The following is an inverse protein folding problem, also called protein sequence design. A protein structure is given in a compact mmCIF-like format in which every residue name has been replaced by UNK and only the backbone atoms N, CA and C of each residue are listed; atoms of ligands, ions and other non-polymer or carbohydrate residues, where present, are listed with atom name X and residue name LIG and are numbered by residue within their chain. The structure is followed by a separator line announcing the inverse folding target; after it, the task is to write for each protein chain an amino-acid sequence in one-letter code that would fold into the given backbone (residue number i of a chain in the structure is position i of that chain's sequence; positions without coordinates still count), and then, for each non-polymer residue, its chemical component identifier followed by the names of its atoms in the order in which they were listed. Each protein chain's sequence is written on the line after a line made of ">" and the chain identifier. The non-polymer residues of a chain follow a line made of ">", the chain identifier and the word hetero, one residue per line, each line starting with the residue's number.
data_IF_589643700944
#
_entry.id   IF_589643700944
#
_cell.length_a   1.000
_cell.length_b   1.000
_cell.length_c   1.000
_cell.angle_alpha   90.00
_cell.angle_beta   90.00
_cell.angle_gamma   90.00
#
_symmetry.space_group_name_H-M   'P 1'
#
loop_
_entity.id
_entity.type
_entity.pdbx_description
1 polymer ?
#
# COMPACT_ATOMS: atom_id res chain seq x y z
N UNK A 1 10.02 24.45 26.51
CA UNK A 1 10.63 24.20 27.18
C UNK A 1 11.54 23.37 25.80
N UNK A 2 12.58 23.40 25.19
CA UNK A 2 13.24 22.63 24.75
C UNK A 2 13.03 21.01 24.83
N UNK A 3 12.31 20.43 24.55
CA UNK A 3 12.57 18.75 25.17
C UNK A 3 13.45 18.50 24.09
N UNK A 4 15.16 18.27 24.44
CA UNK A 4 15.94 17.63 23.93
C UNK A 4 15.92 16.19 23.64
N UNK A 5 16.17 15.41 22.85
CA UNK A 5 16.09 13.87 22.57
C UNK A 5 16.50 13.39 23.50
N UNK A 6 17.82 13.87 24.03
CA UNK A 6 18.53 13.33 25.56
C UNK A 6 18.61 14.49 26.51
N UNK A 7 18.68 13.97 27.91
CA UNK A 7 18.72 15.22 28.71
C UNK A 7 20.04 15.67 28.48
N UNK A 8 20.17 17.44 29.00
CA UNK A 8 21.36 17.75 28.91
C UNK A 8 22.77 16.55 29.51
N UNK A 9 22.45 15.94 30.55
CA UNK A 9 23.14 15.39 32.00
C UNK A 9 23.48 14.08 30.72
N UNK A 10 22.72 13.74 29.73
CA UNK A 10 23.25 12.41 29.07
C UNK A 10 24.23 12.22 28.40
N UNK A 11 25.02 10.92 28.34
CA UNK A 11 26.62 10.52 27.78
C UNK A 11 26.58 10.95 26.73
N UNK A 12 25.63 10.74 26.48
CA UNK A 12 25.08 11.21 24.62
C UNK A 12 25.18 12.94 24.03
N UNK A 13 25.25 13.68 24.98
CA UNK A 13 25.22 15.38 24.69
C UNK A 13 26.06 15.86 23.48
N UNK A 14 26.92 15.29 23.64
CA UNK A 14 27.97 15.29 22.66
C UNK A 14 28.09 14.73 20.82
N UNK A 15 27.26 13.40 21.12
CA UNK A 15 27.17 13.02 19.34
C UNK A 15 26.08 13.87 19.35
N UNK A 16 24.70 14.40 20.35
CA UNK A 16 23.87 14.87 20.15
C UNK A 16 24.18 16.44 19.04
N UNK A 17 24.86 17.28 19.60
CA UNK A 17 25.32 18.39 19.20
C UNK A 17 26.05 18.06 17.71
N UNK A 18 27.26 17.33 17.93
CA UNK A 18 27.61 16.81 16.43
C UNK A 18 26.39 16.34 15.49
N UNK A 19 25.59 15.56 15.95
CA UNK A 19 24.23 14.96 15.04
C UNK A 19 23.72 16.43 13.74
N UNK A 20 23.20 17.28 14.90
CA UNK A 20 22.58 18.72 14.57
C UNK A 20 23.55 19.61 14.01
N UNK A 21 24.68 19.49 14.33
CA UNK A 21 25.41 20.58 14.29
C UNK A 21 26.51 20.31 12.39
N UNK A 22 26.89 18.84 12.50
CA UNK A 22 27.88 18.53 11.59
C UNK A 22 26.82 17.65 10.42
N UNK A 23 25.77 17.01 10.65
CA UNK A 23 25.58 16.33 9.62
C UNK A 23 24.21 16.76 9.12
N UNK A 24 23.86 16.29 7.62
CA UNK A 24 22.68 16.69 6.89
C UNK A 24 21.32 16.31 7.37
N UNK A 25 21.60 15.06 7.79
CA UNK A 25 20.48 14.33 9.18
C UNK A 25 20.05 14.99 9.97
N UNK A 26 20.94 16.06 10.73
CA UNK A 26 21.05 16.58 12.28
C UNK A 26 20.03 18.53 11.78
N UNK A 27 20.45 18.66 10.21
CA UNK A 27 19.92 19.93 9.79
C UNK A 27 18.06 19.31 9.23
N UNK A 28 18.01 18.67 8.54
CA UNK A 28 17.00 17.87 8.86
C UNK A 28 15.74 17.29 9.85
N UNK A 29 16.12 17.09 10.83
CA UNK A 29 15.81 16.73 12.07
C UNK A 29 15.48 17.84 12.39
N UNK A 30 15.84 19.20 12.20
CA UNK A 30 15.89 19.97 13.03
C UNK A 30 14.59 21.61 12.42
N UNK A 31 14.51 20.54 10.89
CA UNK A 31 12.81 21.60 10.60
C UNK A 31 11.80 20.81 10.68
N UNK A 32 11.80 19.67 11.48
CA UNK A 32 10.64 18.61 11.60
C UNK A 32 9.91 18.91 13.53
N UNK A 33 8.97 19.22 13.27
CA UNK A 33 8.36 19.19 14.63
C UNK A 33 7.59 18.19 15.24
N UNK A 34 8.64 17.31 15.91
CA UNK A 34 8.49 16.16 16.23
C UNK A 34 7.77 16.05 17.50
N UNK A 35 7.21 16.58 17.76
CA UNK A 35 6.30 16.86 19.30
C UNK A 35 4.74 16.81 18.41
N UNK A 36 4.62 17.90 17.92
CA UNK A 36 3.24 17.88 16.73
C UNK A 36 3.09 16.61 16.25
N UNK A 37 4.26 15.99 15.15
CA UNK A 37 3.96 14.84 15.07
C UNK A 37 3.66 13.44 15.81
N UNK A 38 3.89 13.51 17.24
CA UNK A 38 4.33 12.27 18.40
C UNK A 38 2.64 12.41 18.48
N UNK A 39 1.61 13.65 18.91
CA UNK A 39 0.39 14.02 18.85
C UNK A 39 -0.46 13.01 18.23
N UNK A 40 -0.01 12.99 16.60
CA UNK A 40 -1.25 12.72 16.15
C UNK A 40 -1.26 11.02 15.89
N UNK A 41 -0.28 10.54 16.93
CA UNK A 41 -0.59 9.29 16.86
C UNK A 41 -1.18 9.05 18.24
N UNK A 42 -2.02 7.87 18.15
CA UNK A 42 -2.89 6.96 19.43
C UNK A 42 -1.68 6.93 20.59
N UNK A 43 -2.06 7.46 22.04
CA UNK A 43 -1.47 6.57 22.78
C UNK A 43 -0.86 5.58 23.54
N UNK A 44 0.52 5.00 23.67
CA UNK A 44 0.20 3.53 24.14
C UNK A 44 -0.05 3.33 25.14
N UNK A 45 -1.04 2.42 24.74
CA UNK A 45 -2.10 1.50 25.88
C UNK A 45 -1.58 0.45 26.44
N UNK A 46 -0.92 0.30 26.10
CA UNK A 46 -0.20 -1.14 25.99
C UNK A 46 0.42 -1.66 27.69
N UNK A 47 0.02 -2.26 28.18
CA UNK A 47 0.85 -2.30 29.59
C UNK A 47 1.35 -3.99 29.37
N UNK A 48 1.20 -4.43 28.25
CA UNK A 48 2.13 -5.70 27.90
C UNK A 48 2.52 -5.89 25.98
N UNK A 49 3.85 -6.68 26.67
CA UNK A 49 4.59 -6.62 25.40
C UNK A 49 5.96 -6.55 25.50
N UNK A 50 6.61 -6.83 24.41
CA UNK A 50 7.70 -6.38 24.00
C UNK A 50 8.66 -4.45 24.42
N UNK A 51 9.27 -3.92 24.84
CA UNK A 51 9.28 -2.72 24.78
C UNK A 51 9.59 -2.21 22.80
N UNK A 52 8.84 -1.49 22.07
CA UNK A 52 9.70 -0.78 21.32
C UNK A 52 10.88 -0.24 20.73
N UNK A 53 11.56 -0.81 19.88
CA UNK A 53 12.93 -0.59 19.55
C UNK A 53 12.92 1.25 19.50
N UNK A 54 11.91 1.75 18.62
CA UNK A 54 11.74 3.26 18.16
C UNK A 54 11.07 3.65 19.41
N UNK A 55 11.47 5.21 19.76
CA UNK A 55 10.59 5.88 20.04
C UNK A 55 9.18 6.38 19.37
N UNK A 56 7.78 6.75 19.44
CA UNK A 56 6.98 7.05 18.79
C UNK A 56 6.95 7.71 17.45
N UNK A 57 8.13 9.13 17.95
CA UNK A 57 8.87 9.79 17.13
C UNK A 57 9.62 9.26 16.25
N UNK A 58 10.80 8.64 16.39
CA UNK A 58 11.06 7.20 15.63
C UNK A 58 10.75 6.57 14.54
N UNK A 59 9.31 5.97 14.66
CA UNK A 59 8.47 5.71 13.76
C UNK A 59 8.84 6.05 12.27
N UNK A 60 7.89 7.57 12.72
CA UNK A 60 8.10 8.68 11.38
C UNK A 60 9.30 8.81 11.14
N UNK A 61 10.60 9.34 11.54
CA UNK A 61 11.62 9.49 11.21
C UNK A 61 12.34 7.94 10.47
N UNK A 62 11.94 7.21 10.73
CA UNK A 62 12.04 5.39 10.08
C UNK A 62 12.05 5.60 8.76
N UNK A 63 10.66 5.98 8.35
CA UNK A 63 9.94 5.98 7.26
C UNK A 63 10.49 7.37 6.32
N UNK A 64 10.83 8.57 6.98
CA UNK A 64 11.80 9.73 6.67
C UNK A 64 13.05 9.06 5.93
N UNK A 65 13.57 7.97 6.93
CA UNK A 65 15.02 7.76 6.66
C UNK A 65 15.10 6.75 4.81
N UNK A 66 13.49 6.05 5.68
CA UNK A 66 13.29 4.71 4.27
C UNK A 66 13.37 5.74 3.07
N UNK A 67 12.59 6.53 2.69
CA UNK A 67 12.50 7.44 1.69
C UNK A 67 13.82 8.17 0.88
N UNK A 68 14.60 9.11 2.33
CA UNK A 68 15.74 9.89 1.85
C UNK A 68 16.59 8.58 1.31
N UNK A 69 16.95 7.59 2.11
CA UNK A 69 18.17 6.33 1.26
C UNK A 69 17.57 5.33 0.13
N UNK A 70 16.32 5.20 -0.10
CA UNK A 70 15.72 4.52 -1.22
C UNK A 70 16.51 3.40 -1.04
N UNK A 71 16.59 2.60 0.49
CA UNK A 71 17.15 1.09 0.56
C UNK A 71 16.09 0.15 0.68
N UNK A 72 15.98 -1.32 0.39
CA UNK A 72 14.99 -1.91 0.91
C UNK A 72 15.16 -2.26 2.15
N UNK A 73 13.90 -2.79 3.24
CA UNK A 73 13.84 -2.69 4.64
C UNK A 73 15.05 -3.56 5.47
N UNK A 74 14.99 -4.71 4.18
CA UNK A 74 16.40 -5.56 4.89
C UNK A 74 17.97 -4.59 4.95
N UNK A 75 18.40 -3.71 3.42
CA UNK A 75 19.05 -2.99 3.83
C UNK A 75 19.21 -1.39 4.21
N UNK A 76 18.02 -1.16 4.86
CA UNK A 76 18.11 0.12 6.17
C UNK A 76 18.11 -0.48 7.25
N UNK A 77 17.83 -1.51 7.66
CA UNK A 77 18.32 -1.96 9.24
C UNK A 77 19.35 -2.42 9.08
N UNK A 78 20.36 -3.14 8.41
CA UNK A 78 21.70 -3.12 7.89
C UNK A 78 22.14 -1.63 8.46
N UNK A 79 22.41 -1.29 7.46
CA UNK A 79 22.51 0.58 7.66
C UNK A 79 22.02 1.31 8.67
N UNK A 80 21.29 0.99 8.98
CA UNK A 80 20.69 1.70 10.41
C UNK A 80 21.39 1.22 11.63
N UNK A 81 22.06 -0.35 11.59
CA UNK A 81 22.82 -0.44 12.79
C UNK A 81 24.15 0.00 12.78
N UNK A 82 24.97 0.23 11.86
CA UNK A 82 25.94 0.60 11.81
C UNK A 82 26.06 2.09 11.19
N UNK A 83 25.71 2.56 10.99
CA UNK A 83 24.98 4.34 11.15
C UNK A 83 24.60 4.60 12.40
N UNK A 84 25.55 5.53 13.53
CA UNK A 84 25.42 6.11 14.39
C UNK A 84 24.28 7.44 14.09
N UNK A 85 24.70 8.29 13.14
CA UNK A 85 23.38 9.46 12.44
C UNK A 85 21.79 9.41 11.91
N UNK A 86 21.84 7.66 11.58
CA UNK A 86 20.69 7.41 10.88
C UNK A 86 19.76 6.93 12.31
N UNK A 87 20.35 6.25 13.31
CA UNK A 87 20.16 5.43 14.63
C UNK A 87 19.63 7.18 15.78
N UNK A 88 20.25 8.01 15.33
CA UNK A 88 19.95 9.52 16.10
C UNK A 88 19.18 10.01 15.14
N UNK A 89 18.78 10.28 14.08
CA UNK A 89 17.64 11.09 13.46
C UNK A 89 16.46 10.46 13.52
N UNK A 90 16.21 8.93 14.04
CA UNK A 90 14.98 8.07 14.84
C UNK A 90 15.37 7.89 16.48
N UNK A 91 16.05 8.78 16.59
CA UNK A 91 15.70 8.96 18.66
C UNK A 91 16.58 8.25 19.43
N UNK A 92 17.14 7.43 18.90
CA UNK A 92 17.56 6.12 19.75
C UNK A 92 19.26 6.58 19.20
N UNK A 93 20.13 5.51 20.01
CA UNK A 93 21.42 4.82 20.02
C UNK A 93 21.37 3.27 20.79
N UNK A 94 21.85 2.40 19.70
CA UNK A 94 21.94 1.30 20.26
C UNK A 94 23.09 0.64 20.54
N UNK A 95 23.06 0.01 21.91
CA UNK A 95 24.26 -0.40 22.41
C UNK A 95 25.11 -1.61 21.29
N UNK A 96 26.19 -1.73 21.25
CA UNK A 96 27.15 -2.88 20.59
C UNK A 96 26.31 -4.02 20.89
N UNK A 97 25.52 -4.27 21.60
CA UNK A 97 25.44 -5.78 21.74
C UNK A 97 23.62 -5.99 21.13
N UNK A 98 23.15 -4.67 21.03
CA UNK A 98 21.43 -4.34 20.78
C UNK A 98 21.43 -4.53 18.90
N UNK A 99 20.59 -5.90 18.26
CA UNK A 99 20.44 -5.64 17.22
C UNK A 99 18.93 -5.73 16.47
N UNK A 100 17.88 -4.88 15.72
CA UNK A 100 16.40 -5.58 15.69
C UNK A 100 16.78 -6.66 14.70
N UNK A 101 16.88 -7.36 15.33
CA UNK A 101 16.95 -8.91 14.53
C UNK A 101 15.23 -9.21 13.65
N UNK A 102 14.35 -8.39 13.93
CA UNK A 102 12.99 -8.45 13.02
C UNK A 102 12.99 -7.91 11.68
N UNK A 103 12.57 -8.70 10.55
CA UNK A 103 13.05 -8.80 9.53
C UNK A 103 11.46 -7.96 8.81
N UNK A 104 10.33 -8.01 9.80
CA UNK A 104 9.41 -7.56 9.46
C UNK A 104 9.44 -6.35 10.21
N UNK A 105 10.44 -5.88 10.92
CA UNK A 105 10.22 -4.26 11.41
C UNK A 105 9.86 -2.95 10.77
N UNK A 106 10.35 -3.05 10.13
CA UNK A 106 10.36 -1.54 9.07
C UNK A 106 8.71 -1.91 8.65
N UNK A 107 8.56 -2.36 7.98
CA UNK A 107 6.86 -3.41 7.28
C UNK A 107 5.67 -2.62 8.44
N UNK A 108 6.38 -3.37 9.65
CA UNK A 108 5.16 -3.17 10.95
C UNK A 108 4.93 -1.44 11.37
N UNK A 109 6.30 -0.90 11.24
CA UNK A 109 6.40 0.14 11.37
C UNK A 109 5.32 1.01 10.38
N UNK A 110 5.74 1.00 9.33
CA UNK A 110 4.97 1.47 8.09
C UNK A 110 3.32 1.28 8.16
N UNK A 111 3.02 -0.20 8.22
CA UNK A 111 1.11 -0.32 9.16
C UNK A 111 0.82 -0.18 10.11
N UNK A 112 1.42 0.41 10.80
CA UNK A 112 1.39 0.87 12.04
C UNK A 112 0.67 2.05 11.86
N UNK A 113 1.69 2.79 11.31
CA UNK A 113 1.23 4.30 10.78
C UNK A 113 0.31 3.99 9.76
N UNK A 114 0.54 3.70 8.22
CA UNK A 114 -0.89 3.53 7.77
C UNK A 114 -2.32 3.42 8.16
N UNK A 115 -2.34 2.73 9.99
CA UNK A 115 -3.64 2.55 9.97
C UNK A 115 -4.33 3.41 11.01
N UNK A 116 -3.10 4.12 11.72
CA UNK A 116 -3.43 5.41 12.80
C UNK A 116 -3.03 6.78 12.15
N UNK A 117 -2.35 6.97 11.28
CA UNK A 117 -1.90 8.38 10.76
C UNK A 117 -3.33 9.12 9.49
N UNK A 118 -4.03 9.96 10.27
CA UNK A 118 -4.68 10.89 9.36
C UNK A 118 -3.58 12.12 8.34
N UNK A 119 -3.29 11.94 6.64
CA UNK A 119 -3.14 12.01 5.90
C UNK A 119 -3.00 13.60 6.19
N UNK A 120 -4.22 14.27 6.41
CA UNK A 120 -4.46 15.90 6.11
C UNK A 120 -4.01 16.25 7.54
N UNK A 121 -3.78 15.52 8.94
CA UNK A 121 -3.27 16.30 9.72
C UNK A 121 -1.92 16.39 9.74
N UNK A 122 -1.50 14.88 9.44
CA UNK A 122 -0.24 14.93 8.94
C UNK A 122 1.10 16.30 8.11
N UNK A 123 0.20 16.48 6.79
CA UNK A 123 0.61 17.28 6.17
C UNK A 123 0.27 18.52 6.84
N UNK A 124 -0.94 18.64 6.96
CA UNK A 124 -0.89 20.28 7.96
C UNK A 124 0.01 20.83 9.07
N UNK A 125 0.64 20.03 10.32
CA UNK A 125 1.60 19.97 11.02
C UNK A 125 2.99 20.10 10.15
N UNK A 126 3.15 19.16 8.96
CA UNK A 126 4.57 19.77 8.05
C UNK A 126 4.45 21.08 7.27
N UNK A 127 3.31 21.40 6.43
CA UNK A 127 3.21 22.37 6.18
C UNK A 127 3.38 23.57 7.30
N UNK A 128 2.83 23.35 8.10
CA UNK A 128 3.00 24.61 9.13
C UNK A 128 4.23 25.03 9.77
N UNK A 129 5.33 23.80 9.92
CA UNK A 129 6.47 24.23 9.96
C UNK A 129 7.43 24.62 8.85
N UNK A 130 6.83 24.53 7.73
CA UNK A 130 7.89 24.68 6.10
C UNK A 130 6.96 26.15 5.70
N UNK A 131 6.05 26.25 6.65
CA UNK A 131 5.02 27.11 5.54
C UNK A 131 5.95 28.60 5.56
N UNK A 132 6.94 29.18 6.13
CA UNK A 132 7.75 30.52 6.31
C UNK A 132 8.63 30.29 5.00
N UNK A 133 9.22 29.41 5.05
CA UNK A 133 10.26 28.71 3.89
C UNK A 133 9.85 28.62 2.35
N UNK A 134 8.35 28.08 2.51
CA UNK A 134 8.25 27.83 1.10
C UNK A 134 8.01 28.66 0.12
N UNK A 135 8.98 28.74 -1.28
CA UNK A 135 8.70 29.70 -2.20
C UNK A 135 7.81 29.75 -2.84
N UNK A 136 7.40 31.04 -3.86
CA UNK A 136 6.40 31.06 -4.48
C UNK A 136 4.68 30.50 -4.49
N UNK A 137 4.78 30.72 -2.77
CA UNK A 137 3.11 30.53 -1.84
C UNK A 137 1.94 30.59 -2.83
N UNK A 138 1.86 31.74 -3.40
CA UNK A 138 1.08 32.26 -4.03
C UNK A 138 0.29 31.29 -5.90
N UNK A 139 1.57 30.45 -6.15
CA UNK A 139 1.45 29.37 -7.44
C UNK A 139 0.75 28.24 -6.99
N UNK A 140 0.13 28.03 -7.43
CA UNK A 140 -0.72 26.00 -7.48
C UNK A 140 -0.67 26.24 -8.94
N UNK A 141 0.48 24.86 -8.27
CA UNK A 141 -0.08 23.70 -9.64
C UNK A 141 -1.05 22.43 -9.39
N UNK A 142 -1.45 21.72 -10.31
CA UNK A 142 -2.03 20.65 -10.23
C UNK A 142 -1.72 19.45 -11.02
N UNK A 143 -1.56 17.91 -10.19
CA UNK A 143 -1.33 17.04 -11.30
C UNK A 143 -2.13 16.07 -10.74
N UNK A 144 -2.70 14.90 -10.96
CA UNK A 144 -2.92 13.78 -10.46
C UNK A 144 -1.76 12.43 -11.21
N UNK A 145 -1.39 11.58 -10.02
CA UNK A 145 -0.59 10.11 -10.02
C UNK A 145 -1.34 9.38 -9.69
N UNK A 146 -0.82 8.32 -10.28
CA UNK A 146 -0.71 6.97 -9.76
C UNK A 146 -0.53 6.17 -9.09
N UNK A 147 -0.43 6.15 -7.37
CA UNK A 147 0.55 5.48 -6.78
C UNK A 147 0.58 4.00 -7.05
N UNK A 148 1.40 3.58 -7.81
CA UNK A 148 1.11 1.99 -8.32
C UNK A 148 1.36 1.04 -7.19
N UNK A 149 0.44 -0.13 -7.28
CA UNK A 149 0.92 -1.51 -6.07
C UNK A 149 1.35 -2.30 -7.41
N UNK A 150 2.26 -2.99 -6.18
CA UNK A 150 2.65 -4.56 -6.90
C UNK A 150 1.65 -5.46 -7.02
N UNK A 151 0.74 -5.63 -8.18
CA UNK A 151 0.07 -6.63 -8.85
C UNK A 151 0.39 -6.88 -9.93
N UNK A 152 0.59 -8.23 -10.47
CA UNK A 152 0.36 -8.74 -11.61
C UNK A 152 -0.31 -8.02 -13.02
N UNK A 153 -0.15 -8.01 -14.03
CA UNK A 153 -0.79 -7.13 -15.01
C UNK A 153 -1.97 -8.15 -15.30
N UNK A 154 -3.29 -7.37 -14.62
CA UNK A 154 -4.61 -8.32 -14.63
C UNK A 154 -4.86 -8.50 -16.33
N UNK A 155 -5.03 -10.03 -16.35
CA UNK A 155 -5.90 -10.27 -17.59
C UNK A 155 -6.99 -11.67 -16.89
N UNK A 156 -8.04 -11.35 -17.73
CA UNK A 156 -9.20 -12.58 -16.99
C UNK A 156 -8.68 -14.08 -16.76
N UNK A 157 -8.17 -14.34 -18.01
CA UNK A 157 -7.16 -15.43 -17.73
C UNK A 157 -6.66 -16.07 -15.91
N UNK A 158 -5.69 -15.10 -16.32
CA UNK A 158 -4.47 -14.73 -14.72
C UNK A 158 -5.39 -14.76 -13.85
N UNK A 159 -6.52 -13.92 -13.91
CA UNK A 159 -7.43 -13.83 -12.30
C UNK A 159 -8.13 -15.33 -11.87
N UNK A 160 -9.14 -15.66 -13.24
CA UNK A 160 -9.62 -16.93 -13.20
C UNK A 160 -8.64 -17.91 -12.49
N UNK A 161 -7.45 -17.74 -12.79
CA UNK A 161 -6.57 -18.89 -12.69
C UNK A 161 -6.12 -18.67 -11.38
N UNK A 162 -5.46 -17.64 -10.86
CA UNK A 162 -5.30 -17.30 -8.95
C UNK A 162 -6.68 -17.49 -8.48
N UNK A 163 -7.87 -17.37 -8.84
CA UNK A 163 -8.87 -17.85 -8.01
C UNK A 163 -8.96 -19.41 -8.22
N UNK A 164 -8.97 -19.91 -9.12
CA UNK A 164 -8.56 -21.58 -9.21
C UNK A 164 -7.42 -22.19 -8.08
N UNK A 165 -6.52 -21.69 -8.31
CA UNK A 165 -5.11 -22.17 -7.82
C UNK A 165 -5.64 -21.74 -5.88
N UNK A 166 -6.29 -20.34 -5.81
CA UNK A 166 -6.32 -20.38 -4.03
C UNK A 166 -7.14 -21.83 -3.68
N UNK A 167 -8.60 -21.87 -4.44
CA UNK A 167 -9.65 -22.55 -4.07
C UNK A 167 -8.75 -24.47 -4.33
N UNK A 168 -8.30 -24.74 -5.15
CA UNK A 168 -7.82 -26.30 -5.51
C UNK A 168 -6.84 -26.29 -5.10
N UNK A 169 -5.55 -25.48 -4.85
CA UNK A 169 -4.51 -25.96 -4.36
C UNK A 169 -3.94 -25.21 -3.00
N UNK A 170 -4.95 -24.35 -2.32
CA UNK A 170 -4.97 -24.24 -0.87
C UNK A 170 -6.00 -24.55 -0.49
N UNK A 171 -7.01 -23.52 -0.50
CA UNK A 171 -8.00 -23.88 0.77
C UNK A 171 -8.80 -25.27 0.68
N UNK A 172 -9.17 -25.77 -0.60
CA UNK A 172 -10.21 -27.44 -0.42
C UNK A 172 -8.88 -28.34 0.28
N UNK A 173 -7.82 -28.26 -0.41
CA UNK A 173 -6.84 -29.24 0.86
C UNK A 173 -6.84 -29.41 1.64
N UNK A 174 -6.51 -27.98 2.47
CA UNK A 174 -5.90 -27.47 3.59
C UNK A 174 -7.25 -27.45 4.49
N UNK A 175 -8.46 -27.25 4.33
CA UNK A 175 -9.62 -27.67 5.24
C UNK A 175 -9.79 -29.21 5.25
N UNK A 176 -10.03 -29.95 4.25
CA UNK A 176 -9.96 -31.42 3.71
C UNK A 176 -8.80 -32.13 4.89
N UNK A 177 -7.64 -31.46 5.00
CA UNK A 177 -6.31 -32.44 5.93
C UNK A 177 -6.88 -32.33 7.15
N UNK A 178 -6.89 -30.87 7.48
CA UNK A 178 -7.02 -30.47 8.85
C UNK A 178 -8.76 -31.04 9.68
N UNK A 179 -9.59 -30.89 8.72
CA UNK A 179 -10.60 -32.28 9.24
C UNK A 179 -10.52 -33.84 9.06
N UNK A 180 -9.87 -33.96 8.41
CA UNK A 180 -9.45 -35.22 8.20
C UNK A 180 -10.82 -35.60 6.81
N UNK A 181 -10.99 -34.63 6.11
CA UNK A 181 -11.76 -35.19 4.97
C UNK A 181 -11.44 -36.01 3.94
N UNK A 182 -12.33 -36.62 3.09
CA UNK A 182 -11.19 -37.13 1.66
C UNK A 182 -11.65 -36.01 0.70
N UNK A 183 -9.91 -35.65 0.24
CA UNK A 183 -10.69 -34.57 -1.11
C UNK A 183 -10.82 -34.78 -2.09
N UNK A 184 -12.16 -33.73 -2.56
CA UNK A 184 -13.08 -33.72 -3.66
C UNK A 184 -12.62 -33.68 -5.11
N UNK A 185 -12.57 -34.52 -5.64
CA UNK A 185 -12.11 -34.82 -7.10
C UNK A 185 -12.42 -33.78 -7.93
N UNK A 186 -11.20 -33.18 -8.86
CA UNK A 186 -11.56 -32.02 -9.49
C UNK A 186 -10.63 -32.51 -10.67
N UNK A 187 -10.47 -31.46 -11.65
CA UNK A 187 -9.92 -31.88 -13.01
C UNK A 187 -8.72 -30.96 -13.06
N UNK A 188 -8.38 -29.93 -11.50
CA UNK A 188 -7.36 -28.84 -11.61
C UNK A 188 -5.72 -29.56 -11.85
N UNK A 189 -5.26 -30.58 -11.47
CA UNK A 189 -4.23 -31.31 -12.21
C UNK A 189 -3.81 -30.58 -13.67
N UNK A 190 -5.31 -31.40 -14.61
CA UNK A 190 -5.32 -31.34 -15.78
C UNK A 190 -5.13 -29.86 -16.13
N UNK A 191 -5.87 -28.91 -15.81
CA UNK A 191 -5.81 -27.54 -16.20
C UNK A 191 -4.61 -26.46 -15.49
N UNK A 192 -3.83 -27.02 -14.60
CA UNK A 192 -2.95 -26.76 -14.16
C UNK A 192 -1.41 -26.71 -15.57
N UNK A 193 -1.49 -28.24 -15.89
CA UNK A 193 -0.93 -28.09 -16.97
C UNK A 193 -1.48 -27.58 -18.56
N UNK A 194 -2.45 -27.44 -18.95
CA UNK A 194 -2.89 -26.42 -19.49
C UNK A 194 -2.59 -24.97 -19.58
N UNK A 195 -2.92 -24.76 -18.61
CA UNK A 195 -2.07 -23.17 -17.96
C UNK A 195 -1.31 -22.89 -18.35
N UNK A 196 0.55 -23.56 -17.99
CA UNK A 196 0.99 -23.68 -18.19
C UNK A 196 1.71 -23.73 -19.85
N UNK A 197 1.30 -24.19 -20.33
CA UNK A 197 1.26 -24.43 -21.87
C UNK A 197 1.06 -23.10 -22.31
N UNK A 198 -0.42 -22.87 -22.17
CA UNK A 198 -1.01 -21.59 -22.31
C UNK A 198 -0.16 -20.24 -22.05
N UNK A 199 0.14 -20.39 -20.63
CA UNK A 199 1.62 -18.96 -20.65
C UNK A 199 3.11 -19.08 -21.17
N UNK A 200 3.40 -20.08 -21.80
CA UNK A 200 3.97 -20.17 -22.70
C UNK A 200 4.58 -19.80 -23.75
N UNK A 201 3.01 -19.77 -24.34
CA UNK A 201 2.66 -19.24 -25.48
C UNK A 201 3.36 -17.68 -26.48
N UNK A 202 4.12 -18.05 -26.71
CA UNK A 202 4.74 -16.65 -27.44
C UNK A 202 3.49 -15.28 -27.78
N UNK A 203 2.47 -16.01 -28.54
CA UNK A 203 1.41 -14.72 -28.68
C UNK A 203 -0.24 -15.71 -28.38
N UNK A 204 -0.62 -14.64 -27.64
CA UNK A 204 -2.05 -15.25 -27.01
C UNK A 204 -3.22 -14.94 -27.89
N UNK A 205 -3.58 -16.09 -28.40
CA UNK A 205 -4.68 -15.82 -29.68
C UNK A 205 -6.08 -15.98 -29.17
N UNK A 206 -6.91 -15.12 -29.81
CA UNK A 206 -8.65 -14.94 -29.41
C UNK A 206 -8.93 -16.29 -29.18
N UNK A 207 -8.99 -17.56 -30.18
CA UNK A 207 -9.55 -18.57 -30.10
C UNK A 207 -9.07 -19.20 -28.44
N UNK A 208 -7.69 -19.35 -28.54
CA UNK A 208 -7.38 -20.14 -27.27
C UNK A 208 -7.37 -19.39 -26.03
N UNK A 209 -7.53 -17.99 -25.75
CA UNK A 209 -7.67 -17.30 -24.73
C UNK A 209 -9.19 -17.40 -24.48
N UNK A 210 -10.39 -17.00 -25.20
CA UNK A 210 -11.80 -17.95 -25.17
C UNK A 210 -11.76 -19.24 -24.61
N UNK A 211 -10.70 -20.32 -25.40
CA UNK A 211 -11.60 -21.86 -25.03
C UNK A 211 -11.01 -21.99 -23.58
N UNK A 212 -9.63 -21.16 -23.33
CA UNK A 212 -9.01 -21.57 -21.92
C UNK A 212 -9.98 -20.41 -21.07
N UNK A 213 -10.80 -19.70 -21.16
CA UNK A 213 -11.86 -18.86 -20.34
C UNK A 213 -12.65 -19.82 -19.86
N UNK A 214 -13.26 -20.27 -20.61
CA UNK A 214 -14.62 -21.47 -20.92
C UNK A 214 -14.18 -22.45 -19.66
N UNK A 215 -12.60 -22.97 -19.75
CA UNK A 215 -12.77 -23.85 -19.05
C UNK A 215 -12.42 -23.75 -17.73
N UNK A 216 -11.66 -22.45 -17.10
CA UNK A 216 -11.59 -21.87 -15.95
C UNK A 216 -12.93 -21.25 -15.59
N UNK A 217 -13.41 -20.72 -15.83
CA UNK A 217 -14.99 -20.80 -15.33
C UNK A 217 -15.54 -21.84 -14.83
N UNK A 218 -15.46 -22.90 -15.46
CA UNK A 218 -16.07 -24.01 -15.17
C UNK A 218 -15.70 -24.91 -14.22
N UNK A 219 -13.81 -24.42 -13.94
CA UNK A 219 -13.43 -25.33 -13.00
C UNK A 219 -13.53 -24.50 -11.48
N UNK A 220 -13.71 -23.13 -11.68
CA UNK A 220 -14.16 -21.79 -10.58
C UNK A 220 -15.06 -22.19 -9.97
N UNK A 221 -16.09 -22.31 -10.85
CA UNK A 221 -17.46 -22.65 -10.68
C UNK A 221 -17.53 -24.02 -9.31
N UNK A 222 -17.01 -24.88 -9.98
CA UNK A 222 -17.37 -26.25 -9.44
C UNK A 222 -16.44 -26.26 -7.97
N UNK A 223 -15.17 -25.37 -7.53
CA UNK A 223 -14.69 -25.24 -6.70
C UNK A 223 -15.29 -23.96 -5.57
N UNK A 224 -16.07 -23.07 -6.26
CA UNK A 224 -17.08 -22.31 -5.25
C UNK A 224 -17.55 -23.37 -4.52
N UNK A 225 -18.80 -24.08 -5.50
CA UNK A 225 -19.47 -24.74 -5.34
C UNK A 225 -19.21 -25.78 -3.86
N UNK A 226 -17.68 -26.72 -4.73
CA UNK A 226 -17.25 -27.21 -3.51
C UNK A 226 -16.55 -26.90 -2.14
N UNK A 227 -16.41 -25.70 -2.18
CA UNK A 227 -15.96 -25.19 -0.78
C UNK A 227 -17.08 -24.47 -0.34
N UNK A 228 -18.17 -24.06 -0.49
CA UNK A 228 -19.71 -23.69 0.20
C UNK A 228 -19.85 -25.23 0.73
N UNK A 229 -19.90 -25.81 -0.16
CA UNK A 229 -20.28 -27.31 1.08
C UNK A 229 -19.56 -28.26 2.08
N UNK A 230 -18.38 -27.35 1.64
CA UNK A 230 -17.07 -28.34 2.49
C UNK A 230 -17.29 -27.32 4.06
N UNK A 231 -17.33 -26.18 3.56
CA UNK A 231 -17.54 -24.90 4.56
C UNK A 231 -18.90 -25.49 5.66
N UNK A 232 -19.94 -26.12 4.71
CA UNK A 232 -21.31 -25.90 5.50
C UNK A 232 -20.63 -27.23 6.44
N UNK A 233 -20.25 -28.49 5.72
CA UNK A 233 -20.31 -29.94 6.29
C UNK A 233 -18.80 -29.52 7.19
N UNK A 234 -17.86 -28.46 7.97
CA UNK A 234 -16.91 -28.56 8.63
C UNK A 234 -17.45 -27.39 9.41
N UNK A 235 -18.82 -26.94 9.32
CA UNK A 235 -18.96 -25.92 9.98
C UNK A 235 -18.19 -24.59 10.53
N UNK A 236 -17.41 -24.15 9.20
CA UNK A 236 -16.68 -23.11 9.09
C UNK A 236 -15.21 -23.99 10.09
N UNK A 237 -14.99 -24.19 11.06
CA UNK A 237 -13.98 -24.79 11.22
C UNK A 237 -12.85 -24.84 10.49
N UNK A 238 -11.80 -24.06 11.18
CA UNK A 238 -10.52 -23.64 10.24
C UNK A 238 -10.30 -23.02 9.20
N UNK A 239 -11.58 -22.10 9.00
CA UNK A 239 -11.63 -20.89 7.93
C UNK A 239 -11.54 -19.53 8.22
N UNK A 240 -10.39 -18.76 8.58
CA UNK A 240 -10.17 -17.66 8.55
C UNK A 240 -11.55 -16.71 8.09
N UNK A 241 -11.20 -15.22 8.75
CA UNK A 241 -12.19 -14.16 8.21
C UNK A 241 -11.77 -13.69 7.10
N UNK A 242 -9.73 -13.57 6.96
CA UNK A 242 -9.72 -12.99 5.83
C UNK A 242 -9.37 -14.32 4.40
N UNK A 243 -9.92 -15.37 4.65
CA UNK A 243 -10.34 -16.41 3.80
C UNK A 243 -11.51 -15.79 3.26
N UNK A 244 -12.55 -16.11 4.36
CA UNK A 244 -13.76 -15.31 4.11
C UNK A 244 -13.92 -13.99 3.25
N UNK A 245 -13.16 -13.32 3.09
CA UNK A 245 -12.98 -11.76 2.28
C UNK A 245 -12.87 -11.79 1.14
N UNK A 246 -11.36 -13.34 1.09
CA UNK A 246 -11.00 -13.86 -0.28
C UNK A 246 -12.12 -14.51 -1.35
N UNK A 247 -12.65 -15.36 -0.56
CA UNK A 247 -13.79 -16.62 -0.69
C UNK A 247 -14.83 -15.37 -1.57
N UNK A 248 -15.45 -14.29 -0.62
CA UNK A 248 -16.45 -13.27 -1.02
C UNK A 248 -16.01 -12.37 -2.46
N UNK A 249 -14.83 -12.06 -2.42
CA UNK A 249 -13.72 -11.71 -3.95
C UNK A 249 -14.19 -12.47 -4.98
N UNK A 250 -14.04 -13.99 -4.60
CA UNK A 250 -14.01 -14.86 -5.44
C UNK A 250 -15.18 -15.39 -6.41
N UNK A 251 -16.22 -15.15 -5.33
CA UNK A 251 -17.77 -15.01 -6.06
C UNK A 251 -18.14 -14.24 -6.96
N UNK A 252 -17.83 -12.87 -6.83
CA UNK A 252 -17.81 -11.49 -7.79
C UNK A 252 -16.94 -11.62 -8.43
N UNK A 253 -16.09 -11.80 -8.35
CA UNK A 253 -15.16 -11.96 -9.84
C UNK A 253 -15.70 -13.34 -10.61
N UNK A 254 -16.29 -14.60 -10.28
CA UNK A 254 -16.87 -15.89 -10.66
C UNK A 254 -18.27 -14.81 -11.65
N UNK A 255 -18.70 -13.91 -10.73
CA UNK A 255 -19.76 -13.42 -11.74
C UNK A 255 -19.68 -12.53 -12.85
N UNK A 256 -18.79 -11.47 -12.66
CA UNK A 256 -18.39 -10.38 -13.52
C UNK A 256 -17.75 -10.91 -14.78
N UNK A 257 -16.81 -11.99 -14.58
CA UNK A 257 -15.94 -13.11 -15.44
C UNK A 257 -17.08 -14.07 -16.08
N UNK A 258 -18.30 -14.48 -15.89
CA UNK A 258 -19.26 -14.75 -16.51
C UNK A 258 -20.03 -14.13 -17.18
N UNK A 259 -20.58 -13.07 -17.07
CA UNK A 259 -21.08 -11.68 -17.89
C UNK A 259 -20.39 -11.46 -18.98
N UNK A 260 -19.16 -11.03 -18.70
CA UNK A 260 -18.18 -10.84 -19.78
C UNK A 260 -18.28 -11.89 -20.75
N UNK A 261 -18.30 -13.44 -20.54
CA UNK A 261 -18.18 -14.35 -21.25
C UNK A 261 -19.03 -14.75 -21.92
N UNK A 262 -20.50 -14.19 -21.33
CA UNK A 262 -21.71 -14.29 -22.10
C UNK A 262 -21.81 -12.90 -23.22
N UNK A 263 -21.50 -11.93 -22.39
CA UNK A 263 -22.02 -10.62 -23.15
C UNK A 263 -20.75 -10.16 -23.57
N UNK A 264 -20.18 -10.26 -24.73
CA UNK A 264 -19.24 -9.41 -25.34
C UNK A 264 -19.46 -8.27 -25.25
N UNK A 265 -18.14 -7.31 -25.14
CA UNK A 265 -18.24 -5.90 -24.56
C UNK A 265 -19.43 -5.58 -23.78
N UNK A 266 -20.02 -6.12 -22.63
CA UNK A 266 -20.29 -5.32 -21.51
C UNK A 266 -19.45 -4.85 -20.84
N UNK A 267 -19.58 -3.78 -20.25
CA UNK A 267 -19.25 -2.96 -19.31
C UNK A 267 -19.22 -3.74 -17.63
N UNK A 268 -18.39 -3.62 -17.07
CA UNK A 268 -18.50 -4.12 -15.59
C UNK A 268 -17.75 -2.82 -14.53
N UNK A 269 -19.40 -2.16 -14.03
CA UNK A 269 -18.58 -1.48 -12.74
C UNK A 269 -17.56 -2.06 -11.42
N UNK A 270 -16.68 -1.24 -10.97
CA UNK A 270 -15.78 -1.56 -10.02
C UNK A 270 -15.47 -3.03 -10.47
N UNK A 271 -14.96 -3.48 -11.58
CA UNK A 271 -14.34 -4.45 -11.97
C UNK A 271 -13.24 -4.83 -11.09
N UNK A 272 -13.53 -6.30 -10.60
CA UNK A 272 -11.85 -6.63 -9.90
C UNK A 272 -11.06 -6.90 -10.76
N UNK A 273 -9.32 -6.86 -10.37
CA UNK A 273 -8.32 -6.90 -10.75
C UNK A 273 -7.37 -8.01 -10.05
N UNK A 274 -7.85 -8.32 -8.88
CA UNK A 274 -7.32 -9.14 -7.85
C UNK A 274 -8.17 -9.43 -6.82
N UNK A 275 -7.74 -10.64 -6.71
CA UNK A 275 -8.45 -11.91 -5.34
C UNK A 275 -8.05 -10.94 -4.34
N UNK A 276 -7.05 -10.41 -4.18
CA UNK A 276 -6.48 -10.12 -2.56
C UNK A 276 -5.92 -8.19 -2.13
N UNK A 277 -6.57 -8.00 -3.48
CA UNK A 277 -6.75 -6.55 -3.42
C UNK A 277 -8.01 -5.76 -4.21
N UNK A 278 -9.01 -6.20 -3.71
CA UNK A 278 -10.92 -5.90 -4.46
C UNK A 278 -11.15 -4.49 -4.87
N UNK A 279 -10.57 -3.47 -3.90
CA UNK A 279 -10.62 -2.38 -3.74
C UNK A 279 -9.76 -1.88 -5.03
N UNK A 280 -8.72 -2.49 -5.91
CA UNK A 280 -7.84 -1.50 -6.80
C UNK A 280 -8.92 -1.38 -8.29
N UNK A 281 -8.74 -0.32 -8.86
CA UNK A 281 -9.31 -0.21 -10.00
C UNK A 281 -8.42 0.01 -11.07
N UNK A 282 -8.20 -0.51 -12.24
CA UNK A 282 -8.09 -0.04 -13.61
C UNK A 282 -8.22 1.53 -13.85
N UNK A 283 -6.84 2.52 -13.66
CA UNK A 283 -7.26 3.29 -14.34
C UNK A 283 -5.99 3.90 -15.64
N UNK A 284 -7.55 4.15 -16.39
CA UNK A 284 -6.79 4.69 -17.75
C UNK A 284 -6.11 5.43 -18.24
N UNK A 285 -5.08 5.77 -18.68
CA UNK A 285 -3.71 6.59 -19.12
C UNK A 285 -3.61 6.64 -20.34
N UNK A 286 -3.70 8.21 -20.87
CA UNK A 286 -3.26 8.51 -22.37
C UNK A 286 -1.54 8.19 -22.47
N UNK A 287 -0.92 7.35 -22.04
CA UNK A 287 0.46 7.05 -21.70
C UNK A 287 0.76 5.88 -23.25
N UNK A 288 1.62 6.41 -23.81
CA UNK A 288 1.80 5.37 -25.10
C UNK A 288 2.08 4.17 -24.43
N UNK A 289 3.13 4.07 -23.58
CA UNK A 289 3.43 2.47 -23.22
C UNK A 289 2.90 1.79 -21.97
N UNK A 290 2.41 2.38 -21.14
CA UNK A 290 1.46 2.13 -20.34
C UNK A 290 -0.07 2.50 -20.40
N UNK A 291 -0.95 2.27 -20.95
CA UNK A 291 -2.07 2.70 -21.20
C UNK A 291 -3.38 2.81 -19.89
N UNK A 292 -2.34 1.91 -18.96
CA UNK A 292 -3.60 1.33 -17.67
C UNK A 292 -2.33 1.01 -16.76
N UNK A 293 -2.78 2.13 -15.63
CA UNK A 293 -2.13 1.86 -14.04
C UNK A 293 -3.09 1.28 -13.03
N UNK A 294 -2.40 0.84 -11.96
CA UNK A 294 -2.99 0.07 -10.88
C UNK A 294 -2.95 0.38 -10.04
N UNK A 295 -3.43 1.34 -9.08
CA UNK A 295 -3.45 2.29 -7.49
C UNK A 295 -4.38 2.77 -7.18
N UNK A 296 -3.83 3.56 -6.25
CA UNK A 296 -4.54 4.90 -5.60
C UNK A 296 -4.42 5.86 -7.21
N UNK A 297 -5.22 6.47 -7.32
CA UNK A 297 -5.14 8.11 -7.86
C UNK A 297 -5.25 8.89 -6.78
N UNK A 298 -3.97 9.98 -7.72
CA UNK A 298 -3.63 10.55 -6.25
C UNK A 298 -4.13 11.83 -7.14
N UNK A 299 -4.66 13.21 -6.73
CA UNK A 299 -4.92 14.42 -7.26
C UNK A 299 -4.08 15.32 -6.15
N UNK A 300 -2.99 15.91 -6.44
CA UNK A 300 -1.56 16.42 -6.11
C UNK A 300 -1.82 18.18 -6.10
N UNK A 301 -1.98 18.88 -5.13
CA UNK A 301 -1.65 20.53 -5.54
C UNK A 301 0.27 20.53 -5.08
N UNK A 302 0.24 21.22 -6.17
CA UNK A 302 2.07 21.70 -5.67
C UNK A 302 2.44 23.09 -5.87
N UNK A 303 3.30 23.72 -4.74
CA UNK A 303 3.36 24.93 -4.01
C UNK A 303 4.32 24.84 -3.75
N UNK A 304 6.02 25.74 -4.07
CA UNK A 304 6.58 25.87 -3.72
C UNK A 304 7.98 24.69 -3.88
N UNK A 305 7.19 23.37 -4.89
CA UNK A 305 8.44 21.93 -5.02
C UNK A 305 7.78 21.24 -3.94
N UNK A 306 6.84 21.80 -2.92
CA UNK A 306 6.17 21.02 -2.19
C UNK A 306 4.86 20.18 -2.48
N UNK A 307 4.68 19.26 -2.26
CA UNK A 307 4.05 18.18 -3.16
C UNK A 307 2.73 17.78 -1.54
N UNK A 308 1.37 18.18 -2.13
CA UNK A 308 0.34 18.45 -1.20
C UNK A 308 -0.69 17.10 -1.52
N UNK A 309 -0.91 15.83 -0.72
CA UNK A 309 -2.17 14.94 -1.00
C UNK A 309 -3.81 15.61 -1.01
N UNK A 310 -3.85 16.08 -1.97
CA UNK A 310 -5.57 17.05 -1.66
C UNK A 310 -6.54 15.77 -1.76
N UNK A 311 -6.42 14.91 -2.64
CA UNK A 311 -7.55 13.82 -3.16
C UNK A 311 -6.89 12.46 -3.46
N UNK A 312 -7.46 11.36 -2.30
CA UNK A 312 -6.75 10.30 -2.98
C UNK A 312 -7.84 9.29 -3.04
N UNK A 313 -8.38 8.29 -3.86
CA UNK A 313 -9.11 7.19 -4.38
C UNK A 313 -8.63 6.19 -5.12
N UNK A 314 -9.08 4.86 -5.00
CA UNK A 314 -8.83 4.14 -5.89
C UNK A 314 -9.53 3.64 -6.96
N UNK A 315 -10.71 4.63 -7.06
CA UNK A 315 -11.48 4.67 -8.31
C UNK A 315 -10.97 6.07 -9.16
N UNK A 316 -11.17 5.83 -10.25
CA UNK A 316 -10.93 6.54 -11.14
C UNK A 316 -11.58 8.26 -11.11
N UNK A 317 -11.56 9.48 -11.03
CA UNK A 317 -11.79 10.34 -11.21
C UNK A 317 -11.45 11.63 -12.22
N UNK A 318 -12.59 12.27 -12.27
CA UNK A 318 -12.19 13.50 -13.19
C UNK A 318 -11.51 14.39 -12.38
N UNK A 319 -10.14 15.45 -12.57
CA UNK A 319 -9.41 15.90 -12.20
C UNK A 319 -10.06 17.48 -12.22
N UNK A 320 -10.84 18.21 -13.33
CA UNK A 320 -11.13 19.49 -13.87
C UNK A 320 -12.39 19.35 -12.57
N UNK A 321 -13.05 18.44 -11.99
CA UNK A 321 -14.18 18.60 -10.76
C UNK A 321 -13.24 19.25 -9.75
N UNK A 322 -12.04 19.02 -9.51
CA UNK A 322 -11.08 18.99 -8.13
C UNK A 322 -10.71 20.65 -8.35
N UNK A 323 -10.50 21.47 -9.09
CA UNK A 323 -10.16 22.67 -9.31
C UNK A 323 -10.38 23.57 -8.01
N UNK A 324 -11.60 23.84 -7.72
CA UNK A 324 -12.21 24.56 -6.61
C UNK A 324 -11.55 24.35 -5.71
N UNK A 325 -11.58 23.04 -5.36
CA UNK A 325 -10.93 22.22 -4.33
C UNK A 325 -9.68 22.17 -3.62
N UNK A 326 -9.16 21.96 -5.04
CA UNK A 326 -7.61 22.59 -4.60
C UNK A 326 -7.65 24.14 -4.26
N UNK A 327 -7.78 24.98 -4.85
CA UNK A 327 -7.76 26.30 -4.59
C UNK A 327 -8.07 27.02 -3.25
N UNK A 328 -9.24 26.45 -2.68
CA UNK A 328 -9.47 26.56 -1.32
C UNK A 328 -8.39 25.52 -0.13
N UNK A 329 -8.15 24.61 -0.27
CA UNK A 329 -7.08 23.64 0.27
C UNK A 329 -5.98 24.67 0.70
N UNK A 330 -5.38 25.26 -0.41
CA UNK A 330 -4.37 25.85 -0.97
C UNK A 330 -4.26 26.97 -0.21
N UNK A 331 -5.55 27.86 0.04
CA UNK A 331 -5.96 29.07 0.32
C UNK A 331 -6.21 28.49 2.23
N UNK A 332 -6.30 27.65 2.64
CA UNK A 332 -6.73 27.09 3.35
C UNK A 332 -5.34 27.05 4.52
N UNK A 333 -4.12 26.19 3.46
CA UNK A 333 -3.05 25.94 3.69
C UNK A 333 -2.20 26.86 4.03
N UNK A 334 -1.80 27.42 3.05
CA UNK A 334 -0.56 28.44 2.42
C UNK A 334 -1.21 29.62 2.29
N UNK A 335 -2.31 30.26 1.80
CA UNK A 335 -2.81 31.77 1.78
C UNK A 335 -3.21 31.89 0.29
N UNK A 336 -3.23 33.09 0.52
CA UNK A 336 -3.82 33.87 -1.04
C UNK A 336 -3.37 33.11 -2.01
N UNK A 337 -4.08 32.53 -3.44
CA UNK A 337 -3.75 31.59 -4.41
C UNK A 337 -4.50 32.69 -5.62
N UNK A 338 -3.14 33.58 -6.49
CA UNK A 338 -2.86 34.38 -7.80
C UNK A 338 -2.70 33.41 -9.01
N UNK A 339 -2.09 32.43 -8.80
CA UNK A 339 -1.65 31.78 -10.34
C UNK A 339 -2.06 30.24 -10.41
N UNK A 340 -2.71 29.44 -11.02
CA UNK A 340 -3.01 28.61 -11.05
C UNK A 340 -2.35 27.68 -12.44
N UNK A 341 -1.66 26.77 -12.34
CA UNK A 341 -1.47 25.93 -13.62
C UNK A 341 -2.33 24.50 -13.22
N UNK A 342 -2.99 24.05 -14.51
CA UNK A 342 -3.74 22.91 -14.29
C UNK A 342 -3.39 22.37 -16.07
N UNK A 343 -3.83 20.83 -16.42
CA UNK A 343 -3.98 20.50 -17.34
C UNK A 343 -5.38 21.18 -18.26
N UNK A 344 -4.94 21.24 -19.23
CA UNK A 344 -6.53 21.79 -20.00
C UNK A 344 -7.50 21.04 -19.55
N UNK A 345 -8.76 21.66 -19.58
CA UNK A 345 -9.99 20.50 -19.04
C UNK A 345 -10.50 20.21 -20.34
#
# INVERSE_FOLDING_TARGET
>A
MQYTLFDFDSPNFHKLYLFKNTTILGKIHQTIDWDSLEELLPNKTKVCGAPSWLPTKGLFALMFLKHYTCLSDEKLLESFHTNWAMQMFCGVLLSDNERIKDNAFVSRVRSYLGNHLDLNLFQSVMINSWKAEIPDKNVLLMDATCYEVYIRTPTDVKLLWEACTWLWEKQIPALCTSNKIKLPRSKFKDQKIKQLTYSKLRKKIHRKTYSRKRSLLKLLNKGILTLNELLEQVKFKGFLEKDSEVFQTIKVVYEQQKHLFEVPGANISDRIVSIYKPYIRPIVRGKENKPVEYGIKVHINQVGGINIIEHASHNAFNECKRLKDSIIRHQTMIGECTHVAADGI
#
